data_IF_461749516219
#
_entry.id   IF_461749516219
#
_cell.length_a   1.000
_cell.length_b   1.000
_cell.length_c   1.000
_cell.angle_alpha   90.00
_cell.angle_beta   90.00
_cell.angle_gamma   90.00
#
_symmetry.space_group_name_H-M   'P 1'
#
loop_
_entity.id
_entity.type
_entity.pdbx_description
1 polymer ?
#
# COMPACT_ATOMS: atom_id res chain seq x y z
N UNK A 1 -7.44 -2.08 32.50
CA UNK A 1 -7.44 -0.67 32.57
C UNK A 1 -9.10 -0.19 31.69
N UNK A 2 -9.94 1.22 32.25
CA UNK A 2 -10.39 1.67 31.38
C UNK A 2 -10.24 1.79 30.24
N UNK A 3 -10.78 2.32 28.97
CA UNK A 3 -10.79 2.13 27.48
C UNK A 3 -10.12 3.79 27.81
N UNK A 4 -10.48 4.88 28.58
CA UNK A 4 -9.81 6.18 28.40
C UNK A 4 -9.12 6.16 29.34
N UNK A 5 -8.39 5.59 30.03
CA UNK A 5 -6.55 5.51 30.77
C UNK A 5 -5.80 4.99 29.55
N UNK A 6 -6.33 3.65 28.65
CA UNK A 6 -5.28 3.30 27.82
C UNK A 6 -5.21 4.56 26.71
N UNK A 7 -6.29 5.01 25.94
CA UNK A 7 -5.82 5.83 25.47
C UNK A 7 -4.89 7.05 26.17
N UNK A 8 -5.22 7.30 27.02
CA UNK A 8 -4.21 8.71 27.46
C UNK A 8 -3.15 8.11 27.55
N UNK A 9 -2.70 6.92 28.22
CA UNK A 9 -1.62 6.18 28.38
C UNK A 9 -0.83 6.50 26.66
N UNK A 10 -1.25 5.76 25.52
CA UNK A 10 -1.23 5.84 24.11
C UNK A 10 -0.87 6.92 23.63
N UNK A 11 -1.57 8.13 24.14
CA UNK A 11 -1.57 9.52 23.24
C UNK A 11 -0.14 10.34 24.25
N UNK A 12 -0.07 9.69 25.99
CA UNK A 12 1.03 10.23 26.10
C UNK A 12 2.43 10.09 25.74
N UNK A 13 2.73 8.45 25.06
CA UNK A 13 3.40 7.96 24.74
C UNK A 13 3.84 8.46 23.45
N UNK A 14 2.71 8.81 22.84
CA UNK A 14 2.85 9.28 21.21
C UNK A 14 3.54 10.78 20.95
N UNK A 15 2.61 11.41 22.01
CA UNK A 15 2.87 12.89 21.98
C UNK A 15 4.78 12.76 22.54
N UNK A 16 5.30 12.57 23.85
CA UNK A 16 6.52 12.31 23.75
C UNK A 16 7.48 12.09 23.35
N UNK A 17 7.13 10.95 22.29
CA UNK A 17 8.40 10.48 21.06
C UNK A 17 8.02 11.29 19.76
N UNK A 18 6.98 12.11 19.65
CA UNK A 18 6.50 12.67 18.12
C UNK A 18 7.32 13.87 18.77
N UNK A 19 7.20 14.63 19.98
CA UNK A 19 7.36 16.00 20.31
C UNK A 19 9.22 16.38 20.49
N UNK A 20 9.70 15.33 20.63
CA UNK A 20 11.14 14.65 20.75
C UNK A 20 11.78 14.59 19.56
N UNK A 21 11.11 13.97 18.59
CA UNK A 21 11.95 14.03 17.05
C UNK A 21 11.32 15.31 16.48
N UNK A 22 10.60 16.23 17.19
CA UNK A 22 10.45 17.04 16.44
C UNK A 22 10.86 18.78 16.74
N UNK A 23 11.89 18.03 18.12
CA UNK A 23 12.52 19.12 19.10
C UNK A 23 11.43 20.30 20.00
N UNK A 24 10.40 19.81 20.11
CA UNK A 24 9.06 20.57 20.71
C UNK A 24 9.43 19.89 22.31
N UNK A 25 9.90 19.55 23.19
CA UNK A 25 10.24 18.81 24.37
C UNK A 25 9.44 19.53 25.42
N UNK A 26 9.76 20.97 25.02
CA UNK A 26 8.77 22.33 26.11
C UNK A 26 7.64 21.84 26.22
N UNK A 27 7.09 21.43 24.93
CA UNK A 27 5.31 21.76 25.37
C UNK A 27 4.86 20.17 25.41
N UNK A 28 5.51 19.15 25.87
CA UNK A 28 4.88 17.86 26.13
C UNK A 28 3.61 17.77 27.22
N UNK A 29 4.31 18.50 28.24
CA UNK A 29 3.54 18.37 29.68
C UNK A 29 2.06 18.92 29.22
N UNK A 30 2.08 20.29 28.56
CA UNK A 30 0.84 21.44 28.13
C UNK A 30 -0.11 20.44 27.09
N UNK A 31 0.85 20.12 26.43
CA UNK A 31 -0.09 19.26 25.36
C UNK A 31 -0.70 18.06 25.96
N UNK A 32 0.26 16.93 26.65
CA UNK A 32 -0.87 15.76 27.30
C UNK A 32 -1.59 16.26 28.38
N UNK A 33 -1.97 17.33 28.99
CA UNK A 33 -2.50 18.11 29.87
C UNK A 33 -3.93 18.55 28.97
N UNK A 34 -3.96 18.71 27.93
CA UNK A 34 -5.11 19.61 26.87
C UNK A 34 -5.43 18.16 26.54
N UNK A 35 -4.87 17.22 25.93
CA UNK A 35 -5.26 15.67 25.93
C UNK A 35 -5.97 15.21 26.84
N UNK A 36 -5.34 14.97 27.88
CA UNK A 36 -6.26 14.36 29.04
C UNK A 36 -7.82 15.17 29.74
N UNK A 37 -7.64 16.48 29.26
CA UNK A 37 -8.82 17.71 29.45
C UNK A 37 -9.89 17.08 27.96
N UNK A 38 -9.37 16.92 27.20
CA UNK A 38 -9.89 16.55 25.84
C UNK A 38 -10.72 15.14 26.19
N UNK A 39 -10.31 14.24 26.32
CA UNK A 39 -9.99 12.67 26.71
C UNK A 39 -11.16 12.61 27.78
N UNK A 40 -11.25 13.59 28.67
CA UNK A 40 -12.51 13.24 30.09
C UNK A 40 -13.64 13.90 29.62
N UNK A 41 -13.61 14.82 28.46
CA UNK A 41 -15.04 15.53 28.23
C UNK A 41 -16.07 15.21 27.00
N UNK A 42 -14.50 14.50 26.35
CA UNK A 42 -15.58 14.26 24.62
C UNK A 42 -15.20 12.71 24.71
N UNK A 43 -14.42 11.80 25.34
CA UNK A 43 -13.89 10.42 25.23
C UNK A 43 -13.37 10.12 23.85
N UNK A 44 -12.39 11.03 23.32
CA UNK A 44 -11.69 11.08 22.82
C UNK A 44 -10.60 12.34 22.61
N UNK A 45 -9.62 12.72 21.83
CA UNK A 45 -8.55 13.69 21.55
C UNK A 45 -8.21 14.02 19.76
N UNK A 46 -8.68 14.99 19.38
CA UNK A 46 -7.90 15.40 17.89
C UNK A 46 -7.14 16.20 17.76
N UNK A 47 -5.80 14.99 16.85
CA UNK A 47 -4.32 15.30 16.85
C UNK A 47 -4.22 16.98 16.24
N UNK A 48 -3.36 17.58 16.11
CA UNK A 48 -2.93 19.04 15.54
C UNK A 48 -2.68 18.02 14.04
N UNK A 49 -2.61 18.98 13.04
CA UNK A 49 -1.99 18.53 11.68
C UNK A 49 -0.56 18.39 11.68
N UNK A 50 0.23 18.64 12.57
CA UNK A 50 2.04 18.13 12.80
C UNK A 50 1.89 16.79 13.53
N UNK A 51 0.60 16.99 14.37
CA UNK A 51 1.20 15.23 14.71
C UNK A 51 0.71 14.40 14.13
N UNK A 52 -0.38 14.46 13.09
CA UNK A 52 -1.21 13.73 12.12
C UNK A 52 -0.09 13.42 11.07
N UNK A 53 0.88 14.57 10.56
CA UNK A 53 2.25 14.73 9.23
C UNK A 53 3.07 13.66 10.55
N UNK A 54 3.70 13.79 11.42
CA UNK A 54 4.73 12.96 12.07
C UNK A 54 3.89 11.51 12.17
N UNK A 55 2.85 11.39 13.10
CA UNK A 55 2.56 10.41 13.52
C UNK A 55 2.28 9.36 12.10
N UNK A 56 1.65 9.93 10.68
CA UNK A 56 1.62 8.84 10.15
C UNK A 56 3.07 8.26 9.06
N UNK A 57 4.11 9.03 9.10
CA UNK A 57 5.03 9.06 8.97
C UNK A 57 6.16 8.44 9.84
N UNK A 58 5.81 8.43 11.05
CA UNK A 58 5.95 7.15 12.07
C UNK A 58 5.27 5.98 11.48
N UNK A 59 4.42 5.33 11.42
CA UNK A 59 3.52 4.56 11.00
C UNK A 59 4.31 3.92 10.18
N UNK A 60 4.78 4.39 8.78
CA UNK A 60 5.30 3.76 7.63
C UNK A 60 6.63 3.78 8.12
N UNK A 61 7.49 4.51 8.91
CA UNK A 61 8.59 3.90 9.35
C UNK A 61 8.67 2.63 10.27
N UNK A 62 7.99 2.51 10.96
CA UNK A 62 7.75 1.35 11.85
C UNK A 62 7.10 0.22 11.00
N UNK A 63 6.63 0.03 9.68
CA UNK A 63 6.41 -0.89 9.04
C UNK A 63 6.82 -2.16 8.58
N UNK A 64 6.82 -2.98 9.42
CA UNK A 64 7.69 -3.95 9.41
C UNK A 64 7.88 -5.14 7.69
N UNK A 65 6.74 -5.00 7.26
CA UNK A 65 6.67 -5.38 6.27
C UNK A 65 7.27 -4.37 4.80
N UNK A 66 7.61 -3.65 4.93
CA UNK A 66 8.32 -2.71 3.58
C UNK A 66 9.07 -2.20 3.46
N UNK A 67 10.19 -2.93 2.63
CA UNK A 67 11.24 -2.32 2.43
C UNK A 67 11.64 -0.93 1.75
N UNK A 68 10.63 -0.49 1.55
CA UNK A 68 10.67 1.10 0.70
C UNK A 68 10.92 2.45 1.88
N UNK A 69 11.45 1.58 3.41
CA UNK A 69 11.28 2.60 4.35
C UNK A 69 12.23 4.03 4.22
N UNK A 70 13.07 4.23 3.82
CA UNK A 70 14.39 5.12 3.69
C UNK A 70 13.58 6.34 3.25
N UNK A 71 12.12 6.60 2.30
CA UNK A 71 11.84 7.98 2.24
C UNK A 71 10.49 8.13 3.26
N UNK A 72 10.46 7.43 4.38
CA UNK A 72 9.38 7.46 5.32
C UNK A 72 9.20 9.09 5.44
N UNK A 73 10.04 9.78 6.06
CA UNK A 73 9.74 11.06 6.07
C UNK A 73 9.48 12.40 4.98
N UNK A 74 9.73 11.84 3.79
CA UNK A 74 8.48 12.43 2.64
C UNK A 74 7.41 12.41 2.11
N UNK A 75 6.96 11.08 2.90
CA UNK A 75 5.20 11.37 2.66
C UNK A 75 4.69 12.36 2.72
N UNK A 76 3.74 12.47 1.82
CA UNK A 76 3.00 13.76 2.03
C UNK A 76 1.42 12.98 2.26
N UNK A 77 1.19 14.04 3.13
CA UNK A 77 -0.37 13.65 3.44
C UNK A 77 -1.50 14.72 3.45
N UNK A 78 -2.52 14.20 2.73
CA UNK A 78 -3.71 15.10 2.73
C UNK A 78 -4.54 14.76 3.73
N UNK A 79 -4.83 15.40 3.99
CA UNK A 79 -5.96 15.81 5.68
C UNK A 79 -7.71 16.19 5.21
N UNK A 80 -8.15 14.83 5.26
CA UNK A 80 -9.36 15.03 4.82
C UNK A 80 -10.71 14.87 5.99
N UNK A 81 -9.57 15.05 7.39
CA UNK A 81 -10.49 14.42 8.51
C UNK A 81 -11.62 15.36 8.51
N UNK A 82 -12.13 16.38 7.51
CA UNK A 82 -13.42 17.25 7.77
C UNK A 82 -14.00 16.69 6.50
N UNK A 83 -13.48 15.57 5.52
CA UNK A 83 -14.83 14.87 4.82
C UNK A 83 -16.09 13.94 5.49
N UNK A 84 -17.08 14.67 5.05
CA UNK A 84 -18.23 14.20 5.63
C UNK A 84 -19.02 13.00 4.91
N UNK A 85 -19.16 13.26 3.68
CA UNK A 85 -20.26 13.08 2.91
C UNK A 85 -19.23 12.29 1.33
N UNK A 86 -20.25 11.31 0.56
CA UNK A 86 -19.88 10.21 -0.53
C UNK A 86 -19.35 11.33 -1.53
N UNK A 87 -19.60 12.55 -1.89
CA UNK A 87 -18.93 13.40 -2.83
C UNK A 87 -17.69 13.85 -2.16
N UNK A 88 -17.38 14.09 -1.59
CA UNK A 88 -16.07 14.57 -0.79
C UNK A 88 -15.60 13.26 -0.22
N UNK A 89 -16.07 12.07 -0.06
CA UNK A 89 -15.03 11.12 -0.21
C UNK A 89 -13.98 10.76 -1.77
N UNK A 90 -15.42 10.65 -2.62
CA UNK A 90 -15.06 10.13 -4.28
C UNK A 90 -14.14 11.20 -4.83
N UNK A 91 -14.26 12.62 -4.08
CA UNK A 91 -13.34 13.80 -4.35
C UNK A 91 -12.06 13.66 -3.86
N UNK A 92 -11.77 13.19 -2.54
CA UNK A 92 -10.74 12.94 -1.85
C UNK A 92 -9.77 11.97 -2.56
N UNK A 93 -10.57 10.79 -2.89
CA UNK A 93 -9.83 9.22 -3.21
C UNK A 93 -9.25 9.57 -4.92
N UNK A 94 -10.50 10.32 -5.86
CA UNK A 94 -9.44 10.74 -7.21
C UNK A 94 -8.25 12.02 -7.08
N UNK A 95 -8.45 12.57 -5.92
CA UNK A 95 -7.08 13.77 -5.85
C UNK A 95 -6.08 12.89 -5.40
N UNK A 96 -5.90 12.15 -4.52
CA UNK A 96 -5.04 10.82 -4.22
C UNK A 96 -5.05 10.17 -5.40
N UNK A 97 -5.39 9.68 -6.44
CA UNK A 97 -4.99 9.11 -7.65
C UNK A 97 -4.23 9.78 -8.17
N UNK A 98 -5.02 11.35 -8.99
CA UNK A 98 -4.28 12.32 -9.47
C UNK A 98 -2.59 12.52 -8.92
N UNK A 99 -2.89 13.13 -8.08
CA UNK A 99 -1.52 13.99 -7.24
C UNK A 99 -0.69 12.82 -6.61
N UNK A 100 -0.83 11.07 -6.54
CA UNK A 100 0.60 10.64 -6.38
C UNK A 100 0.60 9.81 -7.64
N UNK A 101 0.30 9.84 -8.77
CA UNK A 101 0.28 9.70 -9.65
C UNK A 101 1.41 10.40 -10.80
N UNK A 102 0.76 11.80 -10.83
CA UNK A 102 1.92 13.02 -11.18
C UNK A 102 2.81 12.28 -12.32
N UNK A 103 2.14 12.37 -13.40
CA UNK A 103 2.40 11.76 -14.87
C UNK A 103 3.40 10.59 -14.72
N UNK A 104 2.84 9.60 -13.85
CA UNK A 104 4.09 8.11 -13.62
C UNK A 104 5.15 8.72 -12.51
N UNK A 105 5.71 10.14 -12.25
CA UNK A 105 6.57 10.65 -11.13
C UNK A 105 6.13 10.32 -9.65
N UNK A 106 5.90 9.12 -9.47
CA UNK A 106 4.65 9.08 -8.37
C UNK A 106 5.52 9.66 -6.84
N UNK A 107 4.78 9.77 -6.66
CA UNK A 107 4.70 10.70 -4.69
C UNK A 107 4.14 9.76 -3.85
N UNK A 108 4.91 9.37 -3.10
CA UNK A 108 4.31 8.95 -1.92
C UNK A 108 3.48 9.86 -0.87
N UNK A 109 2.11 9.03 -1.21
CA UNK A 109 0.92 10.26 -0.53
C UNK A 109 0.18 9.14 0.41
N UNK A 110 -0.42 9.93 1.52
CA UNK A 110 -1.53 9.43 2.38
C UNK A 110 -2.70 10.16 2.42
N UNK A 111 -4.12 9.86 2.00
CA UNK A 111 -5.24 10.99 2.46
C UNK A 111 -5.80 10.27 4.05
N UNK A 112 -5.84 11.15 4.45
CA UNK A 112 -6.35 10.34 6.05
C UNK A 112 -7.97 11.28 6.26
N UNK A 113 -8.70 10.47 6.13
CA UNK A 113 -10.30 10.56 6.42
C UNK A 113 -10.23 10.92 8.18
N UNK A 114 -11.68 11.06 8.13
CA UNK A 114 -11.75 11.20 10.09
C UNK A 114 -11.66 10.17 10.65
N UNK A 115 -11.34 9.90 12.23
CA UNK A 115 -11.12 9.09 13.06
C UNK A 115 -12.54 8.32 13.12
N UNK A 116 -12.18 7.05 13.30
CA UNK A 116 -12.97 5.94 13.70
C UNK A 116 -13.57 6.56 15.05
N UNK A 117 -15.08 6.94 15.57
CA UNK A 117 -15.57 7.47 16.59
C UNK A 117 -16.93 6.14 16.67
N UNK A 118 -17.01 5.03 15.62
CA UNK A 118 -17.79 4.02 15.89
C UNK A 118 -18.50 3.89 14.64
N UNK A 119 -19.51 3.02 14.00
CA UNK A 119 -20.06 2.33 12.64
C UNK A 119 -20.53 3.87 12.42
N UNK A 120 -21.54 4.90 13.11
CA UNK A 120 -22.33 5.75 12.88
C UNK A 120 -21.38 7.33 12.84
N UNK A 121 -20.55 6.99 12.87
CA UNK A 121 -19.15 8.06 12.53
C UNK A 121 -17.49 7.59 12.21
N UNK A 122 -18.13 6.89 10.98
CA UNK A 122 -16.94 6.34 9.97
C UNK A 122 -16.97 6.62 8.90
N UNK A 123 -15.65 6.42 8.37
CA UNK A 123 -15.82 6.29 6.69
C UNK A 123 -15.02 4.74 6.39
N UNK A 124 -15.48 3.88 5.84
CA UNK A 124 -15.08 2.44 5.10
C UNK A 124 -14.70 2.77 3.66
N UNK A 125 -13.30 2.17 3.35
CA UNK A 125 -13.27 1.58 1.98
C UNK A 125 -12.85 0.19 2.08
N UNK A 126 -13.85 -0.16 1.07
CA UNK A 126 -14.23 -1.60 0.85
C UNK A 126 -13.17 -2.27 0.04
N UNK A 127 -12.22 -0.96 -1.39
CA UNK A 127 -11.38 -1.65 -2.04
C UNK A 127 -10.03 -2.11 -1.03
N UNK A 128 -9.06 -3.03 -1.56
CA UNK A 128 -8.00 -3.42 -1.03
C UNK A 128 -7.00 -2.47 -1.87
N UNK A 129 -6.64 -2.14 -2.87
CA UNK A 129 -6.64 -1.44 -3.49
C UNK A 129 -7.53 -0.26 -3.91
N UNK A 130 -7.32 1.13 -4.16
CA UNK A 130 -8.07 2.09 -4.91
C UNK A 130 -8.27 1.52 -6.38
N UNK A 131 -7.22 1.42 -7.28
CA UNK A 131 -6.56 0.90 -8.31
C UNK A 131 -6.44 -0.22 -8.23
N UNK A 132 -7.29 -1.47 -8.97
CA UNK A 132 -7.17 -2.93 -9.00
C UNK A 132 -7.89 -3.70 -10.26
N UNK A 133 -7.54 -4.55 -10.64
CA UNK A 133 -7.95 -5.50 -11.53
C UNK A 133 -8.83 -6.26 -10.57
N UNK A 134 -10.54 -6.84 -11.59
CA UNK A 134 -11.88 -7.26 -11.52
C UNK A 134 -10.90 -8.62 -11.58
N UNK A 135 -12.07 -9.78 -11.12
CA UNK A 135 -11.74 -11.11 -11.21
C UNK A 135 -13.11 -11.79 -11.34
N UNK A 136 -13.25 -12.58 -12.30
CA UNK A 136 -14.54 -13.33 -12.78
C UNK A 136 -14.56 -14.85 -12.79
N UNK A 137 -14.92 -15.43 -11.66
CA UNK A 137 -15.22 -16.92 -11.77
C UNK A 137 -15.68 -17.32 -12.91
N UNK A 138 -15.76 -18.04 -13.95
CA UNK A 138 -15.98 -18.62 -14.83
C UNK A 138 -16.12 -20.51 -14.80
N UNK A 139 -16.82 -21.31 -15.33
CA UNK A 139 -16.58 -22.48 -15.40
C UNK A 139 -15.37 -23.43 -16.13
N UNK A 140 -14.88 -22.25 -17.19
CA UNK A 140 -13.21 -22.25 -17.41
C UNK A 140 -12.00 -22.26 -16.12
N UNK A 141 -12.35 -21.56 -15.07
CA UNK A 141 -11.03 -20.71 -14.58
C UNK A 141 -11.86 -19.51 -14.28
N UNK A 142 -10.55 -18.54 -13.94
CA UNK A 142 -10.28 -17.37 -13.51
C UNK A 142 -10.81 -16.36 -14.62
N UNK A 143 -11.23 -15.09 -15.10
CA UNK A 143 -10.76 -14.49 -16.23
C UNK A 143 -10.29 -13.15 -14.88
N UNK A 144 -9.07 -12.51 -15.39
CA UNK A 144 -8.90 -11.21 -14.70
C UNK A 144 -8.05 -11.31 -13.37
N UNK A 145 -7.96 -10.94 -12.62
CA UNK A 145 -7.26 -11.25 -11.18
C UNK A 145 -8.17 -12.14 -10.10
N UNK A 146 -7.60 -13.26 -9.80
CA UNK A 146 -8.44 -14.10 -8.94
C UNK A 146 -8.46 -13.38 -7.18
N UNK A 147 -7.53 -12.93 -7.20
CA UNK A 147 -7.48 -11.82 -5.41
C UNK A 147 -8.60 -11.03 -5.66
N UNK A 148 -9.39 -10.41 -6.46
CA UNK A 148 -10.12 -9.26 -6.76
C UNK A 148 -11.92 -10.51 -6.97
N UNK A 149 -11.71 -11.74 -7.18
CA UNK A 149 -13.27 -12.58 -7.23
C UNK A 149 -14.10 -11.58 -6.34
N UNK A 150 -13.93 -12.27 -4.87
CA UNK A 150 -14.92 -11.94 -3.41
C UNK A 150 -15.47 -10.36 -3.85
N UNK A 151 -14.39 -9.59 -4.42
CA UNK A 151 -15.18 -8.20 -3.83
C UNK A 151 -15.43 -7.74 -5.45
N UNK A 152 -15.04 -8.76 -6.68
CA UNK A 152 -16.01 -8.50 -7.97
C UNK A 152 -16.96 -9.07 -7.31
N UNK A 153 -17.69 -9.45 -7.10
CA UNK A 153 -18.92 -10.77 -6.63
C UNK A 153 -19.25 -9.14 -5.76
N UNK A 154 -19.16 -8.74 -4.63
CA UNK A 154 -19.50 -7.45 -4.37
C UNK A 154 -20.01 -6.63 -4.98
N UNK A 155 -19.14 -5.93 -5.92
CA UNK A 155 -19.51 -4.74 -6.54
C UNK A 155 -20.59 -5.26 -7.83
N UNK A 156 -20.28 -6.58 -8.31
CA UNK A 156 -21.87 -6.81 -8.88
C UNK A 156 -23.10 -7.03 -8.22
N UNK A 157 -23.50 -7.13 -6.89
CA UNK A 157 -23.65 -7.23 -5.46
C UNK A 157 -24.83 -5.66 -6.06
N UNK A 158 -23.90 -4.59 -5.50
CA UNK A 158 -24.37 -3.65 -5.66
C UNK A 158 -25.00 -2.91 -7.29
N UNK A 159 -24.66 -3.50 -8.30
CA UNK A 159 -24.75 -3.15 -9.83
C UNK A 159 -23.79 -2.79 -10.37
N UNK A 160 -23.08 -2.65 -10.11
CA UNK A 160 -21.86 -2.74 -10.58
C UNK A 160 -21.34 -3.54 -11.84
N UNK A 161 -21.17 -3.26 -13.24
CA UNK A 161 -20.84 -4.48 -14.51
C UNK A 161 -19.12 -4.13 -15.28
N UNK A 162 -18.80 -5.06 -15.07
CA UNK A 162 -17.44 -4.97 -15.83
C UNK A 162 -17.51 -5.55 -17.49
N UNK A 163 -16.21 -5.56 -17.91
CA UNK A 163 -16.72 -5.88 -19.09
C UNK A 163 -15.93 -7.10 -20.00
N UNK A 164 -15.88 -7.55 -18.55
CA UNK A 164 -15.31 -8.86 -18.62
C UNK A 164 -14.31 -9.68 -19.22
N UNK A 165 -12.98 -8.08 -18.94
CA UNK A 165 -11.74 -8.39 -19.49
C UNK A 165 -10.60 -8.96 -18.78
N UNK A 166 -9.65 -9.75 -18.75
CA UNK A 166 -8.21 -9.32 -18.09
C UNK A 166 -8.02 -8.48 -16.87
N UNK A 167 -8.48 -7.43 -17.40
CA UNK A 167 -7.65 -5.93 -16.49
C UNK A 167 -8.65 -4.86 -16.75
N UNK A 168 -10.00 -5.22 -16.35
CA UNK A 168 -11.20 -4.57 -16.08
C UNK A 168 -10.32 -3.47 -14.46
N UNK A 169 -10.93 -2.25 -14.46
CA UNK A 169 -10.77 -1.58 -12.92
C UNK A 169 -11.77 -1.68 -12.75
N UNK A 170 -11.75 -2.33 -10.97
CA UNK A 170 -12.85 -2.04 -10.36
C UNK A 170 -13.52 -0.47 -9.91
N UNK A 171 -14.17 -0.43 -9.69
CA UNK A 171 -14.79 0.66 -9.07
C UNK A 171 -14.76 1.28 -7.62
N UNK A 172 -14.61 2.50 -7.52
CA UNK A 172 -14.10 2.98 -5.93
C UNK A 172 -15.58 2.38 -5.16
N UNK A 173 -15.77 1.77 -3.64
CA UNK A 173 -16.42 1.00 -3.37
C UNK A 173 -16.27 1.63 -1.53
N UNK A 174 -17.06 2.76 -1.13
CA UNK A 174 -16.88 3.14 0.05
C UNK A 174 -18.66 3.75 0.87
N UNK A 175 -18.47 3.36 2.04
CA UNK A 175 -19.58 4.16 2.67
C UNK A 175 -19.25 5.27 3.73
N UNK A 176 -20.10 5.85 4.12
CA UNK A 176 -19.94 7.07 5.50
C UNK A 176 -21.25 6.65 6.25
N UNK A 177 -20.70 6.92 7.58
CA UNK A 177 -21.31 6.88 8.81
C UNK A 177 -22.55 5.77 8.87
N UNK A 178 -22.37 4.00 9.08
CA UNK A 178 -23.07 3.48 9.07
C UNK A 178 -24.09 3.31 7.64
N UNK A 179 -24.07 4.09 6.69
CA UNK A 179 -25.13 4.15 5.63
C UNK A 179 -24.62 2.89 4.17
N UNK A 180 -25.68 2.44 3.66
CA UNK A 180 -25.28 1.58 3.04
C UNK A 180 -23.87 1.98 2.09
N UNK A 181 -23.16 1.18 1.54
CA UNK A 181 -22.03 1.30 0.58
C UNK A 181 -22.33 1.69 -0.64
N UNK A 182 -21.40 2.34 -1.62
CA UNK A 182 -22.14 2.99 -2.60
C UNK A 182 -20.88 2.83 -3.35
N UNK A 183 -20.88 2.85 -4.80
CA UNK A 183 -19.73 2.66 -5.82
C UNK A 183 -19.77 3.73 -6.80
N UNK A 184 -18.70 4.18 -7.43
CA UNK A 184 -18.23 4.86 -8.39
C UNK A 184 -16.91 4.69 -8.66
N UNK A 185 -16.99 4.96 -10.35
CA UNK A 185 -16.36 4.70 -11.39
C UNK A 185 -14.67 5.87 -11.65
N UNK A 186 -13.89 4.97 -11.75
CA UNK A 186 -12.64 5.87 -11.44
C UNK A 186 -12.37 6.31 -12.78
N UNK A 187 -12.47 7.79 -13.27
CA UNK A 187 -12.32 8.40 -14.84
C UNK A 187 -11.26 7.57 -15.44
N UNK A 188 -11.59 6.80 -16.47
CA UNK A 188 -10.55 6.18 -17.23
C UNK A 188 -8.58 6.92 -17.54
N UNK A 189 -9.22 8.22 -17.63
CA UNK A 189 -7.67 9.24 -18.02
C UNK A 189 -6.97 9.31 -17.02
N UNK A 190 -7.53 9.06 -15.34
CA UNK A 190 -6.64 9.14 -14.42
C UNK A 190 -6.18 7.60 -13.70
N UNK A 191 -6.40 6.66 -14.20
CA UNK A 191 -5.85 5.59 -14.55
C UNK A 191 -4.95 5.27 -15.18
N UNK A 192 -3.17 5.26 -14.86
CA UNK A 192 -2.45 5.18 -15.66
C UNK A 192 -1.96 3.66 -15.35
N UNK A 193 -1.98 2.87 -16.47
CA UNK A 193 -1.43 1.69 -16.82
C UNK A 193 -0.18 1.61 -17.70
N UNK A 194 0.69 0.65 -17.46
CA UNK A 194 1.46 0.14 -18.68
C UNK A 194 1.71 -1.12 -18.97
N UNK A 195 1.68 -1.19 -20.51
CA UNK A 195 1.72 -2.58 -21.01
C UNK A 195 3.16 -3.07 -21.05
N UNK A 196 3.44 -4.07 -20.61
CA UNK A 196 4.36 -4.66 -20.56
C UNK A 196 4.62 -5.54 -21.55
N UNK A 197 6.11 -5.01 -21.96
CA UNK A 197 6.87 -5.44 -23.24
C UNK A 197 8.02 -6.08 -22.80
N UNK A 198 8.99 -6.38 -23.96
CA UNK A 198 10.13 -7.43 -23.34
C UNK A 198 11.50 -6.63 -24.35
N UNK A 199 12.58 -5.98 -24.24
CA UNK A 199 13.46 -5.91 -25.14
C UNK A 199 13.63 -6.94 -26.34
N UNK A 200 13.68 -7.99 -25.73
CA UNK A 200 14.25 -9.47 -27.02
C UNK A 200 13.13 -10.27 -27.63
N UNK A 201 11.98 -10.72 -26.44
CA UNK A 201 11.07 -11.87 -26.64
C UNK A 201 9.75 -10.95 -26.88
N UNK A 202 9.22 -11.55 -27.44
CA UNK A 202 7.30 -10.95 -27.95
C UNK A 202 6.78 -10.87 -27.20
N UNK A 203 7.00 -11.06 -25.66
CA UNK A 203 6.07 -10.39 -24.30
C UNK A 203 5.11 -9.71 -24.94
N UNK A 204 5.07 -8.55 -25.84
CA UNK A 204 4.04 -8.10 -25.56
C UNK A 204 2.38 -8.58 -26.35
N UNK A 205 2.64 -9.60 -27.19
CA UNK A 205 1.39 -10.74 -27.79
C UNK A 205 0.51 -10.92 -26.87
N UNK A 206 1.25 -10.84 -25.21
CA UNK A 206 0.22 -11.67 -24.33
C UNK A 206 -0.91 -10.13 -23.71
N UNK A 207 -0.74 -9.27 -24.38
CA UNK A 207 -1.44 -8.07 -23.91
C UNK A 207 -1.06 -7.79 -22.65
N UNK A 208 -0.20 -7.99 -21.86
CA UNK A 208 -0.22 -7.60 -20.48
C UNK A 208 -0.14 -6.18 -19.99
N UNK A 209 -0.67 -5.77 -18.89
CA UNK A 209 -0.47 -4.51 -18.23
C UNK A 209 -0.35 -4.68 -17.11
N UNK A 210 -0.08 -3.65 -16.50
CA UNK A 210 -0.12 -3.04 -14.82
C UNK A 210 -0.68 -1.92 -14.58
N UNK A 211 -1.30 -1.50 -13.66
CA UNK A 211 -1.33 0.10 -12.90
C UNK A 211 -0.69 0.65 -12.75
N UNK A 212 0.03 1.78 -12.78
CA UNK A 212 1.07 1.86 -12.39
C UNK A 212 1.75 2.64 -10.92
N UNK A 213 0.61 2.33 -10.04
CA UNK A 213 0.73 2.99 -8.48
C UNK A 213 0.09 1.83 -7.77
N UNK A 214 0.52 1.21 -6.73
CA UNK A 214 0.06 0.88 -5.82
C UNK A 214 -0.45 1.28 -4.54
N UNK A 215 -1.68 1.34 -4.45
CA UNK A 215 -2.57 2.30 -3.50
C UNK A 215 -3.16 1.60 -2.35
N UNK A 216 -2.74 1.23 -1.30
CA UNK A 216 -3.74 0.27 -0.33
C UNK A 216 -4.40 1.21 0.16
N UNK A 217 -5.26 0.52 0.70
CA UNK A 217 -6.79 1.22 1.35
C UNK A 217 -7.69 0.79 2.39
N UNK A 218 -7.10 -0.54 2.63
CA UNK A 218 -7.91 -1.55 3.75
C UNK A 218 -7.26 -1.85 4.63
N UNK A 219 -6.04 -0.96 4.86
CA UNK A 219 -5.23 -0.92 6.62
C UNK A 219 -6.09 0.49 7.17
N UNK A 220 -5.98 0.17 8.60
CA UNK A 220 -5.88 1.11 9.51
C UNK A 220 -4.98 1.58 10.03
N UNK A 221 -4.97 2.88 9.75
CA UNK A 221 -3.47 3.52 10.55
C UNK A 221 -3.88 4.21 12.36
N UNK A 222 -3.15 3.58 12.97
CA UNK A 222 -2.98 4.06 14.30
C UNK A 222 -1.78 4.98 14.78
N UNK A 223 -2.42 6.07 15.23
CA UNK A 223 -1.02 7.13 16.11
C UNK A 223 -2.12 7.42 17.39
N UNK A 224 -1.06 7.04 18.63
CA UNK A 224 -1.22 7.58 19.58
C UNK A 224 -2.92 6.66 20.38
N UNK A 225 -3.13 6.09 20.05
CA UNK A 225 -5.00 5.44 20.54
C UNK A 225 -5.83 6.19 19.51
N UNK A 226 -5.53 7.13 18.72
CA UNK A 226 -6.53 6.96 17.70
C UNK A 226 -6.65 6.40 16.11
N UNK A 227 -7.70 5.74 15.81
CA UNK A 227 -7.75 5.07 14.89
C UNK A 227 -8.15 5.47 13.58
N UNK A 228 -7.55 5.52 12.53
CA UNK A 228 -7.80 6.47 11.15
C UNK A 228 -8.31 4.98 10.38
N UNK A 229 -9.65 4.37 10.17
CA UNK A 229 -10.05 3.55 9.47
C UNK A 229 -10.02 3.84 8.21
N UNK A 230 -10.31 4.66 7.53
CA UNK A 230 -10.21 5.34 6.15
C UNK A 230 -8.48 6.39 5.95
N UNK A 231 -7.60 5.84 5.50
CA UNK A 231 -6.13 6.14 5.15
C UNK A 231 -5.40 5.75 4.11
N UNK A 232 -6.23 5.80 2.82
CA UNK A 232 -5.53 4.59 1.58
C UNK A 232 -4.04 5.78 1.58
N UNK A 233 -2.70 4.99 1.37
CA UNK A 233 -1.44 5.45 0.65
C UNK A 233 -1.37 4.84 0.05
N UNK A 234 0.04 5.36 -0.64
CA UNK A 234 0.53 4.84 -1.96
C UNK A 234 2.33 4.98 -1.76
N UNK A 235 2.62 4.24 -2.59
CA UNK A 235 4.41 4.59 -2.80
C UNK A 235 4.48 4.15 -4.55
N UNK A 236 5.56 3.54 -4.47
CA UNK A 236 5.60 3.31 -6.01
C UNK A 236 5.84 1.53 -5.93
N UNK A 237 5.76 0.80 -7.18
CA UNK A 237 6.17 -0.53 -7.02
C UNK A 237 7.66 -1.32 -6.92
N UNK A 238 8.30 -2.06 -6.21
CA UNK A 238 9.37 -3.06 -6.29
C UNK A 238 8.53 -3.64 -7.13
N UNK A 239 9.74 -3.98 -8.80
CA UNK A 239 9.38 -5.06 -10.24
C UNK A 239 8.97 -5.96 -9.71
N UNK A 240 9.13 -6.74 -8.57
CA UNK A 240 9.21 -8.43 -8.29
C UNK A 240 7.35 -8.57 -7.40
N UNK A 241 6.99 -7.45 -6.99
CA UNK A 241 5.69 -7.37 -6.55
C UNK A 241 5.21 -7.40 -8.01
N UNK A 242 5.31 -6.97 -9.28
CA UNK A 242 4.67 -7.42 -10.38
C UNK A 242 4.70 -8.10 -10.91
N UNK A 243 6.30 -8.87 -11.54
CA UNK A 243 6.93 -9.27 -11.97
C UNK A 243 7.02 -11.42 -11.83
N UNK A 244 7.49 -10.72 -10.41
CA UNK A 244 7.13 -11.95 -10.04
C UNK A 244 6.04 -12.75 -8.79
N UNK A 245 5.13 -11.66 -8.36
CA UNK A 245 3.99 -12.56 -7.77
C UNK A 245 2.46 -12.17 -8.90
N UNK A 246 2.11 -11.03 -8.98
CA UNK A 246 1.38 -10.49 -9.56
C UNK A 246 0.73 -11.11 -10.59
N UNK A 247 1.74 -10.87 -11.84
CA UNK A 247 1.48 -11.87 -12.89
C UNK A 247 2.55 -13.20 -13.35
N UNK A 248 3.09 -13.94 -12.18
CA UNK A 248 3.64 -15.35 -12.01
C UNK A 248 2.76 -15.97 -11.43
N UNK A 249 2.37 -15.91 -10.14
CA UNK A 249 2.04 -17.06 -9.20
C UNK A 249 0.85 -17.08 -9.91
N UNK A 250 0.68 -18.81 -9.56
CA UNK A 250 0.08 -19.53 -10.43
C UNK A 250 -1.46 -19.38 -9.72
N UNK A 251 -1.93 -19.19 -8.69
CA UNK A 251 -3.49 -18.83 -8.09
C UNK A 251 -3.58 -17.05 -8.72
N UNK A 252 -3.27 -16.53 -10.01
CA UNK A 252 -2.80 -14.97 -9.69
C UNK A 252 -3.02 -15.06 -11.94
N UNK A 253 -2.19 -13.97 -12.21
CA UNK A 253 -2.21 -13.98 -14.04
C UNK A 253 -1.29 -15.50 -14.12
N UNK A 254 -0.40 -16.45 -13.98
CA UNK A 254 0.23 -17.28 -14.18
C UNK A 254 0.40 -17.71 -15.27
N UNK A 255 1.44 -16.12 -16.18
CA UNK A 255 2.03 -15.83 -17.01
C UNK A 255 3.71 -16.56 -17.61
N UNK A 256 4.04 -17.32 -16.70
CA UNK A 256 5.09 -17.63 -16.45
C UNK A 256 5.06 -19.07 -17.38
N UNK A 257 4.20 -20.05 -17.60
CA UNK A 257 4.28 -20.84 -19.13
C UNK A 257 3.97 -20.37 -20.54
N UNK A 258 3.71 -19.37 -20.45
CA UNK A 258 3.32 -18.33 -22.23
C UNK A 258 4.50 -17.85 -22.27
N UNK A 259 5.47 -17.14 -21.05
CA UNK A 259 6.61 -16.71 -21.14
C UNK A 259 7.75 -17.45 -21.99
N UNK A 260 7.61 -18.93 -21.19
CA UNK A 260 8.63 -19.88 -21.41
C UNK A 260 8.47 -19.83 -22.84
N UNK A 261 7.01 -20.37 -23.15
CA UNK A 261 7.13 -20.86 -24.54
C UNK A 261 7.13 -19.59 -25.81
N UNK A 262 7.16 -18.62 -25.17
CA UNK A 262 8.00 -17.75 -26.28
C UNK A 262 9.71 -17.20 -26.47
N UNK A 263 10.41 -18.14 -24.81
CA UNK A 263 11.58 -17.93 -24.75
C UNK A 263 12.07 -19.34 -25.11
N UNK A 264 11.31 -20.33 -25.88
CA UNK A 264 11.31 -21.60 -26.45
C UNK A 264 12.20 -22.16 -25.42
N UNK A 265 11.63 -22.81 -24.23
CA UNK A 265 12.21 -22.96 -23.17
C UNK A 265 11.89 -24.81 -22.92
N UNK A 266 12.41 -25.85 -22.65
CA UNK A 266 12.50 -26.79 -22.13
C UNK A 266 11.14 -26.71 -21.03
N UNK A 267 10.33 -27.02 -20.81
CA UNK A 267 8.71 -26.94 -19.89
C UNK A 267 8.71 -28.23 -19.10
N UNK A 268 9.84 -29.40 -20.01
CA UNK A 268 9.14 -30.99 -19.63
C UNK A 268 9.81 -31.48 -18.10
N UNK A 269 10.53 -31.16 -17.67
CA UNK A 269 11.03 -30.96 -16.30
C UNK A 269 11.77 -29.91 -14.88
N UNK A 270 11.29 -29.88 -13.79
CA UNK A 270 11.83 -29.17 -13.11
C UNK A 270 13.28 -28.65 -13.22
N UNK A 271 14.19 -29.69 -13.40
CA UNK A 271 15.48 -29.78 -13.75
C UNK A 271 16.24 -28.36 -14.80
N UNK A 272 15.51 -27.93 -15.51
CA UNK A 272 15.73 -27.08 -16.66
C UNK A 272 15.56 -25.90 -16.51
N UNK A 273 15.13 -25.59 -14.39
CA UNK A 273 14.51 -24.79 -14.28
C UNK A 273 13.75 -23.31 -15.33
N UNK A 274 13.38 -23.68 -16.06
CA UNK A 274 12.18 -22.88 -17.04
C UNK A 274 11.36 -21.55 -16.47
N UNK A 275 11.20 -22.03 -15.28
CA UNK A 275 10.39 -21.33 -14.45
C UNK A 275 11.42 -19.87 -13.54
N UNK A 276 12.43 -20.07 -13.34
CA UNK A 276 13.41 -19.36 -12.80
C UNK A 276 13.77 -18.72 -13.86
N UNK A 277 14.46 -19.16 -15.17
CA UNK A 277 14.24 -18.07 -16.52
C UNK A 277 13.02 -17.37 -16.86
N UNK A 278 12.19 -17.84 -17.17
CA UNK A 278 10.78 -17.06 -17.57
C UNK A 278 10.37 -16.20 -16.48
N UNK A 279 10.57 -16.52 -14.94
CA UNK A 279 10.36 -14.97 -14.18
C UNK A 279 11.41 -13.91 -14.10
N UNK A 280 12.80 -14.48 -14.74
CA UNK A 280 13.62 -13.56 -14.58
C UNK A 280 13.00 -12.24 -15.85
N UNK A 281 12.88 -12.73 -16.44
CA UNK A 281 12.62 -11.98 -18.10
C UNK A 281 11.74 -11.98 -17.89
N UNK A 282 10.30 -12.11 -17.02
CA UNK A 282 9.18 -11.30 -16.86
C UNK A 282 9.28 -10.10 -15.67
N UNK A 283 10.30 -10.09 -14.98
CA UNK A 283 10.54 -9.24 -13.97
C UNK A 283 11.36 -8.15 -15.09
N UNK A 284 12.38 -8.74 -15.78
CA UNK A 284 13.08 -7.92 -16.72
C UNK A 284 12.06 -6.79 -17.37
N UNK A 285 11.43 -7.68 -18.19
CA UNK A 285 10.18 -6.64 -18.95
C UNK A 285 9.12 -5.81 -18.59
N UNK A 286 8.92 -6.21 -17.32
CA UNK A 286 8.05 -5.13 -15.91
C UNK A 286 9.14 -3.54 -16.18
N UNK A 287 10.26 -3.92 -15.42
CA UNK A 287 10.78 -2.88 -15.35
C UNK A 287 11.46 -2.11 -16.44
N UNK A 288 11.72 -2.72 -17.33
CA UNK A 288 11.73 -2.27 -18.92
C UNK A 288 10.61 -1.51 -19.71
N UNK A 289 9.55 -2.02 -19.17
CA UNK A 289 7.94 -1.18 -19.43
C UNK A 289 7.84 0.01 -18.83
N UNK A 290 7.78 -0.07 -17.63
CA UNK A 290 7.67 1.00 -16.38
C UNK A 290 8.64 2.43 -16.58
N UNK A 291 10.33 2.06 -17.29
CA UNK A 291 11.07 2.82 -17.21
C UNK A 291 10.69 3.32 -18.57
N UNK A 292 10.54 3.16 -19.56
CA UNK A 292 10.30 3.33 -21.12
C UNK A 292 9.12 4.23 -21.13
N UNK A 293 8.09 3.60 -19.92
CA UNK A 293 6.68 4.90 -19.97
C UNK A 293 6.81 5.78 -18.46
N UNK A 294 8.24 6.26 -18.52
CA UNK A 294 8.34 7.70 -16.99
C UNK A 294 7.50 7.20 -15.89
N UNK A 295 6.93 5.84 -15.39
CA UNK A 295 6.65 5.53 -14.72
C UNK A 295 7.69 5.23 -13.59
N UNK A 296 7.35 5.35 -12.38
CA UNK A 296 8.25 5.24 -11.06
C UNK A 296 8.58 3.78 -10.82
N UNK A 297 9.36 2.89 -10.60
CA UNK A 297 9.56 1.70 -10.59
C UNK A 297 10.85 1.56 -9.97
N UNK A 298 11.29 0.99 -8.87
CA UNK A 298 12.41 0.28 -8.23
C UNK A 298 12.80 -1.01 -8.66
N UNK A 299 14.17 -2.05 -8.63
CA UNK A 299 14.50 -3.23 -8.67
C UNK A 299 14.79 -3.39 -7.25
N UNK A 300 14.57 -4.63 -7.07
CA UNK A 300 14.95 -5.29 -5.96
C UNK A 300 15.72 -4.99 -5.21
N UNK A 301 17.44 -5.33 -6.13
CA UNK A 301 18.95 -5.19 -5.85
C UNK A 301 18.97 -3.45 -5.24
N UNK A 302 18.27 -2.56 -6.14
CA UNK A 302 18.23 -0.93 -5.60
C UNK A 302 17.49 -1.08 -4.14
N UNK A 303 16.24 -1.37 -4.42
CA UNK A 303 15.41 -1.39 -2.77
C UNK A 303 16.51 -1.69 -1.79
N UNK A 304 16.64 -3.04 -1.58
CA UNK A 304 17.92 -3.23 -0.68
C UNK A 304 18.74 -2.49 -0.16
N UNK A 305 19.60 -1.70 -1.17
CA UNK A 305 20.69 -1.17 -1.03
C UNK A 305 19.96 0.10 -0.15
N UNK A 306 18.71 0.38 -0.92
CA UNK A 306 18.31 1.85 0.05
C UNK A 306 17.52 1.45 1.91
N UNK A 307 17.51 0.11 1.71
CA UNK A 307 16.55 -0.36 2.86
C UNK A 307 17.86 -0.61 3.53
N UNK A 308 19.13 -0.60 3.29
CA UNK A 308 20.09 -0.77 4.24
C UNK A 308 20.90 0.52 4.17
N UNK A 309 20.73 1.89 3.74
CA UNK A 309 20.60 3.09 4.07
C UNK A 309 19.74 3.66 5.40
N UNK A 310 18.30 2.91 4.65
CA UNK A 310 17.42 3.00 6.37
C UNK A 310 17.86 2.73 7.54
N UNK A 311 18.66 1.11 7.38
CA UNK A 311 18.77 0.85 8.78
C UNK A 311 20.17 2.15 8.97
N UNK A 312 21.04 2.15 8.31
CA UNK A 312 22.38 3.27 9.05
C UNK A 312 21.77 4.61 9.97
N UNK A 313 20.68 5.42 9.22
CA UNK A 313 19.84 6.58 9.94
C UNK A 313 19.32 6.01 10.97
N UNK A 314 18.53 4.75 11.01
CA UNK A 314 17.74 4.74 12.15
C UNK A 314 18.66 4.29 13.34
N UNK A 315 20.00 3.56 12.89
CA UNK A 315 21.06 3.46 14.22
C UNK A 315 21.66 4.85 14.58
N UNK A 316 21.81 5.84 13.28
CA UNK A 316 22.83 6.85 13.49
C UNK A 316 21.33 7.58 14.79
N UNK A 317 20.50 7.53 14.65
CA UNK A 317 19.33 8.02 15.50
C UNK A 317 19.42 7.23 16.80
N UNK A 318 20.07 6.57 17.06
CA UNK A 318 19.83 5.46 18.51
C UNK A 318 18.19 4.64 18.38
N UNK A 319 17.74 4.54 17.04
CA UNK A 319 16.73 3.53 17.09
C UNK A 319 17.09 2.28 16.48
N UNK A 320 16.19 1.15 16.98
CA UNK A 320 16.10 -0.48 16.90
C UNK A 320 15.35 0.08 15.27
N UNK A 321 15.97 -0.94 14.35
CA UNK A 321 15.44 -1.12 13.39
C UNK A 321 14.21 -2.83 13.62
N UNK A 322 13.20 -2.14 13.44
CA UNK A 322 11.97 -4.18 13.09
C UNK A 322 12.28 -4.16 11.70
N UNK A 323 11.93 -5.17 12.05
CA UNK A 323 11.07 -5.82 10.27
C UNK A 323 10.98 -7.79 10.35
N UNK A 324 9.84 -7.74 9.26
CA UNK A 324 8.86 -8.91 9.08
C UNK A 324 10.31 -10.03 7.87
N UNK A 325 11.52 -10.03 8.19
CA UNK A 325 12.39 -10.60 7.30
C UNK A 325 12.00 -11.34 5.87
N UNK A 326 10.39 -12.56 6.55
CA UNK A 326 9.84 -13.15 5.32
C UNK A 326 9.13 -12.10 4.29
N UNK A 327 9.30 -10.78 4.68
CA UNK A 327 8.67 -10.22 3.96
C UNK A 327 9.42 -9.26 2.83
N UNK A 328 10.61 -8.93 3.74
CA UNK A 328 11.61 -7.87 3.69
C UNK A 328 12.84 -8.39 2.48
N UNK A 329 12.97 -9.90 3.05
CA UNK A 329 13.51 -10.53 1.55
C UNK A 329 12.69 -10.72 0.15
N UNK A 330 13.33 -10.14 -0.97
CA UNK A 330 12.87 -10.03 -2.50
C UNK A 330 12.49 -11.71 -2.92
N UNK A 331 10.97 -11.87 -3.36
CA UNK A 331 11.02 -12.94 -3.90
C UNK A 331 11.54 -13.67 -5.38
N UNK A 332 12.66 -12.94 -5.95
CA UNK A 332 13.14 -13.03 -7.09
C UNK A 332 15.07 -12.97 -6.51
N UNK A 333 16.26 -13.92 -6.20
CA UNK A 333 17.37 -14.03 -6.15
C UNK A 333 17.51 -12.83 -4.59
N UNK A 334 16.93 -13.65 -3.18
CA UNK A 334 16.92 -12.88 -2.04
C UNK A 334 18.48 -13.19 -1.78
N UNK A 335 18.81 -14.19 -1.26
CA UNK A 335 19.89 -14.48 -1.36
C UNK A 335 21.38 -13.45 -1.66
N UNK A 336 21.08 -12.53 -2.59
CA UNK A 336 21.83 -11.38 -3.47
C UNK A 336 21.91 -10.67 -2.86
N UNK A 337 20.83 -10.14 -1.91
CA UNK A 337 20.49 -8.66 -0.97
C UNK A 337 21.01 -9.03 0.46
N UNK A 338 21.83 -8.51 1.11
CA UNK A 338 22.06 -8.42 2.47
C UNK A 338 21.08 -8.19 3.26
N UNK A 339 19.89 -8.42 3.53
CA UNK A 339 18.53 -8.70 4.35
C UNK A 339 18.32 -10.28 4.41
N UNK A 340 18.83 -11.14 3.55
CA UNK A 340 18.68 -12.37 3.22
C UNK A 340 19.75 -13.03 4.54
N UNK A 341 21.26 -11.81 4.75
CA UNK A 341 21.76 -12.44 5.70
C UNK A 341 21.85 -11.86 7.38
N UNK A 342 20.78 -11.13 7.22
CA UNK A 342 20.60 -10.61 8.84
C UNK A 342 19.25 -10.64 9.05
N UNK A 343 18.89 -11.05 10.54
CA UNK A 343 17.64 -11.19 11.19
C UNK A 343 17.58 -9.93 11.47
N UNK A 344 16.03 -10.03 11.78
CA UNK A 344 15.28 -8.13 11.76
C UNK A 344 14.28 -8.70 12.85
N UNK A 345 14.52 -8.02 14.75
CA UNK A 345 13.49 -8.17 15.66
C UNK A 345 12.19 -7.98 14.90
N UNK A 346 11.39 -8.28 15.22
CA UNK A 346 9.47 -8.38 14.25
C UNK A 346 8.92 -7.70 15.54
N UNK A 347 9.07 -6.72 16.69
CA UNK A 347 8.00 -6.15 17.36
C UNK A 347 7.26 -5.12 16.93
N UNK A 348 6.65 -4.94 16.94
CA UNK A 348 5.35 -4.02 16.75
C UNK A 348 5.50 -3.25 17.13
N UNK A 349 6.28 -1.86 16.69
CA UNK A 349 6.03 -0.45 17.38
C UNK A 349 4.80 0.52 16.55
N UNK A 350 4.43 1.53 17.54
CA UNK A 350 3.22 2.19 17.39
C UNK A 350 3.77 3.98 17.35
N UNK A 351 3.53 4.76 16.20
CA UNK A 351 2.39 4.44 15.54
C UNK A 351 2.82 3.53 14.12
N UNK A 352 1.23 2.77 13.79
CA UNK A 352 1.69 1.27 12.59
C UNK A 352 0.54 1.45 11.86
N UNK A 353 0.20 0.89 10.73
CA UNK A 353 -0.47 0.25 10.10
C UNK A 353 -0.87 -1.13 10.66
N UNK A 354 -1.87 -1.39 10.11
CA UNK A 354 -2.77 -2.70 10.63
C UNK A 354 -3.66 -3.29 10.00
N UNK A 355 -3.98 -4.49 9.84
CA UNK A 355 -4.84 -5.15 9.01
C UNK A 355 -6.36 -5.29 9.69
N UNK A 356 -7.17 -4.73 9.59
CA UNK A 356 -8.55 -4.88 9.86
C UNK A 356 -9.43 -6.11 10.01
#
# INVERSE_FOLDING_TARGET
MSKTKQLIEEASHFITVCYKELNKEQFIEERIKEIQVEIEKTGTYEHTFEELVHGSRMAWRNSNRCIGRLFWSKMHILDAREVNDEEGVYNALIHHIKYATNDGKVKPTITIFKQYQGEENNIRIYNHQLIRYAGYKTEMGVIGDSHSTAFTDFCQELGWRGEGTNFDVLPLVFSVDGKEPVYKEIPKKEVKEVPIEHPEYPISSLGAKWYGVPMISDMRLEIGGISYTAAPFNGWYMGTEIGARNLADHDRYNLLPAVAEMMKLDISRNGTLWKDKALIELNVAVLHSFKKQGVSIVDHHTAAQQFQQFEKQEVACGRVVTGNWVWLIPPLSPATTHIYHKPYPNEILKPNFFHK
#
